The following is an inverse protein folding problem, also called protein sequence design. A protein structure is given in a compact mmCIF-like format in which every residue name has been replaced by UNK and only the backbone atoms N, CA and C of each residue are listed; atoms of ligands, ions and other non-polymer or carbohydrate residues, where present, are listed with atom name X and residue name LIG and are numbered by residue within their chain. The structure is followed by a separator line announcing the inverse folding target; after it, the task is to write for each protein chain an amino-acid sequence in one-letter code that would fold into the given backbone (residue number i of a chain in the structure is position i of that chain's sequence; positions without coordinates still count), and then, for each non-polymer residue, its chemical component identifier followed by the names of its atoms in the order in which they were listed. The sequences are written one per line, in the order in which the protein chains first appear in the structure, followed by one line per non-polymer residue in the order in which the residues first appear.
data_IF_725113650603
#
_entry.id   IF_725113650603
#
_cell.length_a   1.000
_cell.length_b   1.000
_cell.length_c   1.000
_cell.angle_alpha   90.00
_cell.angle_beta   90.00
_cell.angle_gamma   90.00
#
_symmetry.space_group_name_H-M   'P 1'
#
loop_
_entity.id
_entity.type
_entity.pdbx_description
1 polymer ?
2 non-polymer ?
3 non-polymer ?
4 non-polymer ?
5 water ?
#
# COMPACT_ATOMS: atom_id res chain seq x y z
N UNK A 37 11.88 -18.88 9.09
CA UNK A 37 10.69 -19.71 9.21
C UNK A 37 9.48 -18.89 9.62
N UNK A 38 8.44 -18.91 8.78
CA UNK A 38 7.22 -18.16 9.04
C UNK A 38 6.34 -18.92 10.04
N UNK A 39 5.87 -18.21 11.09
CA UNK A 39 5.00 -18.78 12.12
C UNK A 39 3.77 -19.45 11.52
N UNK A 40 3.33 -20.58 12.10
CA UNK A 40 2.20 -21.38 11.61
C UNK A 40 0.93 -20.57 11.43
N UNK A 41 0.65 -19.65 12.34
CA UNK A 41 -0.56 -18.84 12.28
C UNK A 41 -0.52 -17.80 11.16
N UNK A 42 0.66 -17.59 10.61
CA UNK A 42 0.83 -16.60 9.53
C UNK A 42 1.33 -17.25 8.25
N UNK A 43 1.63 -18.56 8.31
CA UNK A 43 2.20 -19.26 7.18
C UNK A 43 1.16 -19.61 6.12
N UNK A 44 1.46 -19.31 4.87
CA UNK A 44 0.59 -19.62 3.74
C UNK A 44 1.35 -20.46 2.72
N UNK A 45 1.19 -21.79 2.79
CA UNK A 45 1.89 -22.75 1.93
C UNK A 45 1.68 -22.49 0.44
N UNK A 46 0.50 -22.00 0.07
CA UNK A 46 0.18 -21.75 -1.33
C UNK A 46 1.08 -20.66 -1.92
N UNK A 47 1.28 -19.59 -1.17
CA UNK A 47 2.13 -18.48 -1.62
C UNK A 47 3.57 -18.95 -1.84
N UNK A 48 4.08 -19.74 -0.91
CA UNK A 48 5.46 -20.22 -0.97
C UNK A 48 5.71 -21.15 -2.16
N UNK A 49 4.68 -21.87 -2.58
CA UNK A 49 4.82 -22.86 -3.65
C UNK A 49 4.39 -22.36 -5.02
N UNK A 50 3.32 -21.57 -5.06
CA UNK A 50 2.74 -21.15 -6.33
C UNK A 50 3.06 -19.70 -6.72
N UNK A 51 3.60 -18.94 -5.76
CA UNK A 51 3.90 -17.54 -6.00
C UNK A 51 5.38 -17.23 -5.73
N UNK A 52 6.27 -17.57 -6.66
CA UNK A 52 7.70 -17.35 -6.47
C UNK A 52 8.06 -15.87 -6.44
N UNK A 53 8.95 -15.49 -5.54
CA UNK A 53 9.36 -14.10 -5.41
C UNK A 53 10.08 -13.60 -6.65
N UNK A 54 9.89 -12.32 -6.96
CA UNK A 54 10.67 -11.67 -8.00
C UNK A 54 11.26 -10.37 -7.45
N UNK A 55 12.38 -9.94 -8.04
CA UNK A 55 13.04 -8.73 -7.57
C UNK A 55 13.54 -7.89 -8.74
N UNK A 56 13.20 -6.61 -8.71
CA UNK A 56 13.64 -5.66 -9.72
C UNK A 56 15.15 -5.52 -9.66
N UNK A 57 15.81 -5.52 -10.84
CA UNK A 57 17.28 -5.37 -10.90
C UNK A 57 17.77 -4.01 -10.39
N UNK A 58 16.89 -3.03 -10.32
CA UNK A 58 17.26 -1.69 -9.87
C UNK A 58 17.23 -1.56 -8.34
N UNK A 59 16.72 -2.58 -7.67
CA UNK A 59 16.57 -2.55 -6.21
C UNK A 59 17.76 -2.08 -5.37
N UNK A 60 18.99 -2.56 -5.66
CA UNK A 60 20.13 -2.09 -4.85
C UNK A 60 20.28 -0.56 -4.87
N UNK A 61 20.09 0.05 -6.03
CA UNK A 61 20.12 1.50 -6.14
C UNK A 61 18.87 2.12 -5.53
N UNK A 62 17.76 1.39 -5.62
CA UNK A 62 16.49 1.86 -5.08
C UNK A 62 16.56 2.06 -3.58
N UNK A 63 17.20 1.10 -2.90
CA UNK A 63 17.30 1.13 -1.44
C UNK A 63 18.11 2.33 -0.94
N UNK A 64 19.21 2.63 -1.62
CA UNK A 64 20.09 3.73 -1.23
C UNK A 64 19.49 5.09 -1.56
N UNK A 65 18.93 5.20 -2.76
CA UNK A 65 18.38 6.48 -3.22
C UNK A 65 17.18 6.93 -2.39
N UNK A 66 16.29 5.98 -2.06
CA UNK A 66 15.13 6.27 -1.24
C UNK A 66 15.56 6.68 0.17
N UNK A 67 16.61 6.03 0.67
CA UNK A 67 17.15 6.35 1.98
C UNK A 67 17.69 7.78 2.00
N UNK A 68 18.37 8.15 0.91
CA UNK A 68 18.92 9.49 0.76
C UNK A 68 17.79 10.51 0.62
N UNK A 69 16.71 10.09 -0.04
CA UNK A 69 15.56 10.95 -0.27
C UNK A 69 14.83 11.26 1.03
N UNK A 70 14.82 10.30 1.94
CA UNK A 70 14.20 10.49 3.25
C UNK A 70 15.04 11.47 4.10
N UNK A 71 16.35 11.44 3.90
CA UNK A 71 17.25 12.34 4.61
C UNK A 71 17.15 13.77 4.09
N UNK A 72 17.17 13.92 2.77
CA UNK A 72 17.12 15.24 2.15
C UNK A 72 15.79 15.95 2.40
N UNK A 73 14.71 15.17 2.49
CA UNK A 73 13.38 15.74 2.71
C UNK A 73 13.06 15.87 4.20
N UNK A 74 13.95 15.32 5.04
CA UNK A 74 13.81 15.39 6.49
C UNK A 74 12.53 14.73 7.00
N UNK A 75 12.14 13.62 6.37
CA UNK A 75 10.94 12.91 6.77
C UNK A 75 11.19 12.03 7.99
N UNK A 76 12.46 11.71 8.23
CA UNK A 76 12.86 10.96 9.41
C UNK A 76 14.16 11.53 9.96
N UNK A 77 14.36 11.41 11.29
CA UNK A 77 15.61 11.84 11.91
C UNK A 77 16.81 11.11 11.30
N UNK A 78 17.96 11.79 11.24
CA UNK A 78 19.14 11.24 10.58
C UNK A 78 19.62 9.93 11.20
N UNK A 79 19.42 9.78 12.51
CA UNK A 79 19.87 8.58 13.21
C UNK A 79 18.88 7.42 13.06
N UNK A 80 17.60 7.74 12.94
CA UNK A 80 16.58 6.72 12.74
C UNK A 80 16.65 6.14 11.34
N UNK A 81 17.10 6.96 10.39
CA UNK A 81 17.32 6.51 9.03
C UNK A 81 18.51 5.57 8.97
N UNK A 82 19.59 5.96 9.65
CA UNK A 82 20.79 5.13 9.74
C UNK A 82 20.48 3.80 10.42
N UNK A 83 19.62 3.85 11.44
CA UNK A 83 19.33 2.68 12.26
C UNK A 83 18.23 1.78 11.70
N UNK A 84 17.16 2.38 11.17
CA UNK A 84 15.96 1.61 10.86
C UNK A 84 15.55 1.52 9.39
N UNK A 85 15.91 2.54 8.60
CA UNK A 85 15.40 2.66 7.23
C UNK A 85 15.52 1.40 6.37
N UNK A 86 16.70 0.79 6.35
CA UNK A 86 16.91 -0.41 5.55
C UNK A 86 16.21 -1.63 6.14
N UNK A 87 16.09 -1.67 7.46
CA UNK A 87 15.43 -2.77 8.13
C UNK A 87 13.93 -2.77 7.94
N UNK A 88 13.39 -1.65 7.46
CA UNK A 88 11.96 -1.52 7.23
C UNK A 88 11.54 -2.15 5.90
N UNK A 89 12.50 -2.29 5.00
CA UNK A 89 12.29 -2.97 3.71
C UNK A 89 11.16 -2.35 2.87
N UNK A 90 11.02 -1.04 2.93
CA UNK A 90 9.98 -0.37 2.15
C UNK A 90 10.25 -0.44 0.64
N UNK A 91 11.53 -0.35 0.28
CA UNK A 91 11.91 -0.42 -1.13
C UNK A 91 11.83 -1.86 -1.63
N UNK A 92 12.09 -2.80 -0.74
CA UNK A 92 12.03 -4.22 -1.07
C UNK A 92 10.63 -4.62 -1.50
N UNK A 93 9.64 -4.06 -0.80
CA UNK A 93 8.23 -4.36 -1.06
C UNK A 93 7.81 -3.98 -2.47
N UNK A 94 8.19 -2.78 -2.89
CA UNK A 94 7.79 -2.26 -4.20
C UNK A 94 8.61 -2.88 -5.33
N UNK A 95 9.88 -3.20 -5.05
CA UNK A 95 10.75 -3.81 -6.04
C UNK A 95 10.35 -5.25 -6.36
N UNK A 96 9.58 -5.86 -5.45
CA UNK A 96 9.06 -7.19 -5.66
C UNK A 96 7.62 -7.13 -6.15
N UNK A 97 7.17 -5.92 -6.46
CA UNK A 97 5.79 -5.69 -6.87
C UNK A 97 5.76 -5.19 -8.31
N UNK A 98 6.33 -4.00 -8.54
CA UNK A 98 6.27 -3.38 -9.85
C UNK A 98 7.43 -3.79 -10.75
N UNK A 99 7.48 -5.07 -11.10
CA UNK A 99 8.49 -5.59 -12.01
C UNK A 99 8.27 -5.02 -13.42
N UNK A 100 9.36 -4.74 -14.11
CA UNK A 100 9.29 -4.24 -15.47
C UNK A 100 9.11 -2.73 -15.55
N UNK A 101 9.10 -2.08 -14.40
CA UNK A 101 8.96 -0.63 -14.35
C UNK A 101 10.29 0.06 -14.62
N UNK A 102 10.24 1.20 -15.33
CA UNK A 102 11.44 2.00 -15.55
C UNK A 102 12.02 2.44 -14.20
N UNK A 103 13.34 2.59 -14.12
CA UNK A 103 14.01 2.92 -12.87
C UNK A 103 13.46 4.19 -12.24
N UNK A 104 13.24 5.21 -13.07
CA UNK A 104 12.74 6.50 -12.59
C UNK A 104 11.32 6.36 -12.04
N UNK A 105 10.53 5.51 -12.66
CA UNK A 105 9.16 5.26 -12.21
C UNK A 105 9.17 4.51 -10.88
N UNK A 106 10.03 3.50 -10.79
CA UNK A 106 10.14 2.70 -9.58
C UNK A 106 10.63 3.53 -8.41
N UNK A 107 11.52 4.47 -8.70
CA UNK A 107 12.08 5.35 -7.68
C UNK A 107 11.01 6.27 -7.12
N UNK A 108 10.21 6.86 -8.02
CA UNK A 108 9.12 7.74 -7.61
C UNK A 108 8.09 6.98 -6.80
N UNK A 109 7.83 5.73 -7.19
CA UNK A 109 6.91 4.87 -6.44
C UNK A 109 7.45 4.56 -5.05
N UNK A 110 8.73 4.20 -4.98
CA UNK A 110 9.36 3.87 -3.72
C UNK A 110 9.42 5.07 -2.76
N UNK A 111 9.76 6.24 -3.28
CA UNK A 111 9.77 7.46 -2.46
C UNK A 111 8.38 7.80 -1.94
N UNK A 112 7.39 7.68 -2.83
CA UNK A 112 6.00 7.91 -2.45
C UNK A 112 5.54 6.90 -1.38
N UNK A 113 5.91 5.64 -1.56
CA UNK A 113 5.55 4.60 -0.62
C UNK A 113 6.19 4.85 0.74
N UNK A 114 7.44 5.29 0.72
CA UNK A 114 8.16 5.60 1.95
C UNK A 114 7.49 6.75 2.69
N UNK A 115 7.00 7.73 1.94
CA UNK A 115 6.23 8.83 2.53
C UNK A 115 4.93 8.30 3.13
N UNK A 116 4.29 7.37 2.41
CA UNK A 116 3.03 6.80 2.86
C UNK A 116 3.20 6.15 4.23
N UNK A 117 4.34 5.50 4.45
CA UNK A 117 4.61 4.86 5.73
C UNK A 117 4.85 5.86 6.86
N UNK A 118 5.57 6.94 6.58
CA UNK A 118 5.84 7.95 7.61
C UNK A 118 4.62 8.83 7.86
N UNK A 119 3.69 8.83 6.90
CA UNK A 119 2.43 9.54 7.06
C UNK A 119 1.48 8.73 7.95
N UNK A 120 1.56 7.41 7.81
CA UNK A 120 0.79 6.51 8.65
C UNK A 120 1.26 6.62 10.10
N UNK A 121 2.54 6.94 10.28
CA UNK A 121 3.12 7.09 11.60
C UNK A 121 2.76 8.44 12.22
N UNK A 122 2.81 9.50 11.39
CA UNK A 122 2.40 10.83 11.83
C UNK A 122 0.93 10.84 12.19
N UNK A 123 0.13 10.16 11.38
CA UNK A 123 -1.30 10.01 11.61
C UNK A 123 -1.54 9.33 12.96
N UNK A 124 -0.75 8.30 13.25
CA UNK A 124 -0.86 7.56 14.50
C UNK A 124 -0.47 8.41 15.70
N UNK A 125 0.58 9.19 15.55
CA UNK A 125 1.07 10.04 16.63
C UNK A 125 0.11 11.18 16.95
N UNK A 126 -0.52 11.73 15.92
CA UNK A 126 -1.50 12.81 16.10
C UNK A 126 -2.71 12.33 16.90
N UNK A 127 -3.04 11.05 16.77
CA UNK A 127 -4.18 10.47 17.46
C UNK A 127 -3.88 10.22 18.94
N UNK A 128 -2.80 9.52 19.21
CA UNK A 128 -2.43 9.15 20.58
C UNK A 128 -2.16 10.39 21.43
N UNK A 129 -1.65 11.44 20.80
CA UNK A 129 -1.35 12.68 21.51
C UNK A 129 -2.49 13.68 21.38
N UNK A 130 -3.53 13.30 20.65
CA UNK A 130 -4.73 14.10 20.51
C UNK A 130 -4.53 15.43 19.81
N UNK A 131 -3.67 15.45 18.80
CA UNK A 131 -3.42 16.66 18.03
C UNK A 131 -4.41 16.80 16.87
N UNK A 132 -5.66 17.08 17.20
CA UNK A 132 -6.71 17.19 16.18
C UNK A 132 -6.56 18.43 15.31
N UNK A 133 -6.04 19.51 15.91
CA UNK A 133 -5.80 20.74 15.18
C UNK A 133 -4.72 20.56 14.14
N UNK A 134 -3.63 19.89 14.55
CA UNK A 134 -2.51 19.63 13.65
C UNK A 134 -2.93 18.71 12.49
N UNK A 135 -3.77 17.73 12.80
CA UNK A 135 -4.21 16.77 11.80
C UNK A 135 -5.12 17.40 10.74
N UNK A 136 -6.07 18.21 11.19
CA UNK A 136 -7.03 18.84 10.28
C UNK A 136 -6.32 19.75 9.29
N UNK A 137 -5.29 20.45 9.75
CA UNK A 137 -4.50 21.30 8.88
C UNK A 137 -3.68 20.48 7.87
N UNK A 138 -3.01 19.44 8.36
CA UNK A 138 -2.26 18.55 7.49
C UNK A 138 -3.17 17.91 6.45
N UNK A 139 -4.33 17.44 6.91
CA UNK A 139 -5.36 16.90 6.04
C UNK A 139 -5.70 17.89 4.93
N UNK A 140 -5.90 19.15 5.32
CA UNK A 140 -6.20 20.19 4.35
C UNK A 140 -5.05 20.48 3.41
N UNK A 141 -3.84 20.49 3.95
CA UNK A 141 -2.64 20.74 3.15
C UNK A 141 -2.40 19.65 2.11
N UNK A 142 -2.73 18.41 2.47
CA UNK A 142 -2.54 17.29 1.56
C UNK A 142 -3.50 17.32 0.38
N UNK A 143 -4.74 17.74 0.62
CA UNK A 143 -5.72 17.87 -0.44
C UNK A 143 -5.27 18.90 -1.48
N UNK A 144 -4.79 20.03 -1.00
CA UNK A 144 -4.34 21.12 -1.87
C UNK A 144 -3.09 20.73 -2.64
N UNK A 145 -2.11 20.16 -1.93
CA UNK A 145 -0.85 19.75 -2.55
C UNK A 145 -1.09 18.69 -3.62
N UNK A 146 -2.10 17.86 -3.43
CA UNK A 146 -2.43 16.80 -4.37
C UNK A 146 -2.82 17.36 -5.75
N UNK A 147 -3.47 18.53 -5.74
CA UNK A 147 -3.92 19.14 -6.98
C UNK A 147 -2.81 19.96 -7.64
N UNK A 148 -2.02 20.66 -6.83
CA UNK A 148 -0.89 21.44 -7.34
C UNK A 148 0.38 21.18 -6.53
N UNK A 149 1.10 20.10 -6.87
CA UNK A 149 2.30 19.67 -6.14
C UNK A 149 3.44 20.67 -6.22
N UNK A 150 3.62 21.30 -7.38
CA UNK A 150 4.70 22.22 -7.60
C UNK A 150 4.74 23.38 -6.62
N UNK A 151 3.56 23.85 -6.22
CA UNK A 151 3.45 25.00 -5.33
C UNK A 151 3.82 24.66 -3.89
N UNK A 152 3.92 23.36 -3.59
CA UNK A 152 4.16 22.93 -2.21
C UNK A 152 5.49 22.19 -2.05
N UNK A 153 6.35 22.29 -3.05
CA UNK A 153 7.63 21.59 -3.03
C UNK A 153 8.52 22.05 -1.87
N UNK A 154 8.32 23.30 -1.44
CA UNK A 154 9.14 23.86 -0.38
C UNK A 154 8.30 24.41 0.77
N UNK A 155 7.25 23.67 1.10
CA UNK A 155 6.37 24.03 2.21
C UNK A 155 7.12 23.84 3.53
N UNK A 156 6.71 24.59 4.55
CA UNK A 156 7.37 24.53 5.85
C UNK A 156 7.24 23.14 6.49
N UNK A 157 6.07 22.53 6.36
CA UNK A 157 5.85 21.18 6.84
C UNK A 157 6.53 20.19 5.89
N UNK A 158 7.59 19.55 6.36
CA UNK A 158 8.38 18.65 5.53
C UNK A 158 7.57 17.45 5.02
N UNK A 159 6.55 17.07 5.78
CA UNK A 159 5.69 15.97 5.40
C UNK A 159 4.88 16.35 4.15
N UNK A 160 4.49 17.63 4.08
CA UNK A 160 3.75 18.13 2.93
C UNK A 160 4.65 18.27 1.72
N UNK A 161 5.87 18.77 1.94
CA UNK A 161 6.84 18.97 0.86
C UNK A 161 7.34 17.64 0.32
N UNK A 162 7.49 16.65 1.20
CA UNK A 162 7.89 15.32 0.79
C UNK A 162 6.82 14.69 -0.08
N UNK A 163 5.57 14.97 0.26
CA UNK A 163 4.43 14.49 -0.49
C UNK A 163 4.37 15.15 -1.87
N UNK A 164 4.55 16.47 -1.89
CA UNK A 164 4.50 17.24 -3.11
C UNK A 164 5.59 16.80 -4.10
N UNK A 165 6.76 16.46 -3.57
CA UNK A 165 7.89 16.06 -4.41
C UNK A 165 7.61 14.75 -5.15
N UNK A 166 7.16 13.73 -4.42
CA UNK A 166 6.90 12.44 -5.03
C UNK A 166 5.70 12.46 -5.96
N UNK A 167 4.66 13.22 -5.58
CA UNK A 167 3.46 13.33 -6.40
C UNK A 167 3.73 14.05 -7.72
N UNK A 168 4.54 15.10 -7.67
CA UNK A 168 4.91 15.84 -8.87
C UNK A 168 5.63 14.94 -9.86
N UNK A 169 6.53 14.11 -9.35
CA UNK A 169 7.28 13.19 -10.19
C UNK A 169 6.38 12.12 -10.79
N UNK A 170 5.39 11.67 -10.03
CA UNK A 170 4.44 10.67 -10.52
C UNK A 170 3.55 11.24 -11.61
N UNK A 171 3.34 12.55 -11.58
CA UNK A 171 2.50 13.22 -12.56
C UNK A 171 3.19 13.42 -13.91
N UNK A 172 4.48 13.10 -13.97
CA UNK A 172 5.29 13.39 -15.15
C UNK A 172 5.43 12.21 -16.10
N UNK A 173 4.90 11.05 -15.72
CA UNK A 173 5.05 9.85 -16.54
C UNK A 173 3.93 9.67 -17.56
N UNK A 174 2.70 9.93 -17.15
CA UNK A 174 1.53 9.71 -17.98
C UNK A 174 0.73 11.00 -18.16
N UNK A 175 -0.09 11.07 -19.22
CA UNK A 175 -0.91 12.27 -19.49
C UNK A 175 -1.83 12.68 -18.34
N UNK A 176 -2.37 13.89 -18.43
CA UNK A 176 -3.16 14.50 -17.37
C UNK A 176 -4.37 13.69 -16.92
N UNK A 177 -4.93 12.90 -17.83
CA UNK A 177 -6.10 12.08 -17.52
C UNK A 177 -5.79 11.06 -16.43
N UNK A 178 -4.56 10.54 -16.44
CA UNK A 178 -4.12 9.61 -15.40
C UNK A 178 -3.90 10.34 -14.08
N UNK A 179 -3.23 11.49 -14.14
CA UNK A 179 -2.98 12.30 -12.97
C UNK A 179 -4.26 12.70 -12.25
N UNK A 180 -5.28 13.00 -13.03
CA UNK A 180 -6.59 13.39 -12.49
C UNK A 180 -7.22 12.21 -11.75
N UNK A 181 -7.05 11.02 -12.31
CA UNK A 181 -7.61 9.81 -11.71
C UNK A 181 -6.88 9.46 -10.42
N UNK A 182 -5.56 9.67 -10.42
CA UNK A 182 -4.73 9.43 -9.25
C UNK A 182 -5.16 10.35 -8.11
N UNK A 183 -5.25 11.64 -8.42
CA UNK A 183 -5.67 12.64 -7.45
C UNK A 183 -7.04 12.31 -6.88
N UNK A 184 -7.97 11.94 -7.77
CA UNK A 184 -9.33 11.60 -7.37
C UNK A 184 -9.36 10.43 -6.38
N UNK A 185 -8.49 9.45 -6.60
CA UNK A 185 -8.40 8.29 -5.71
C UNK A 185 -7.76 8.64 -4.38
N UNK A 186 -6.75 9.50 -4.40
CA UNK A 186 -6.04 9.85 -3.18
C UNK A 186 -6.81 10.86 -2.32
N UNK A 187 -7.67 11.64 -2.96
CA UNK A 187 -8.58 12.52 -2.21
C UNK A 187 -9.46 11.67 -1.29
N UNK A 188 -9.89 10.52 -1.79
CA UNK A 188 -10.70 9.60 -1.01
C UNK A 188 -9.89 8.97 0.12
N UNK A 189 -8.62 8.67 -0.16
CA UNK A 189 -7.75 8.06 0.83
C UNK A 189 -7.55 8.97 2.05
N UNK A 190 -7.31 10.25 1.80
CA UNK A 190 -7.14 11.24 2.86
C UNK A 190 -8.37 11.28 3.77
N UNK A 191 -9.55 11.35 3.17
CA UNK A 191 -10.79 11.38 3.93
C UNK A 191 -11.00 10.10 4.75
N UNK A 192 -10.55 8.98 4.20
CA UNK A 192 -10.63 7.71 4.91
C UNK A 192 -9.74 7.75 6.16
N UNK A 193 -8.56 8.34 6.02
CA UNK A 193 -7.66 8.53 7.14
C UNK A 193 -8.26 9.47 8.18
N UNK A 194 -8.98 10.48 7.72
CA UNK A 194 -9.66 11.39 8.62
C UNK A 194 -10.77 10.66 9.36
N UNK A 195 -11.44 9.75 8.65
CA UNK A 195 -12.50 8.95 9.24
C UNK A 195 -11.90 8.01 10.30
N UNK A 196 -10.69 7.52 10.03
CA UNK A 196 -9.96 6.70 10.99
C UNK A 196 -9.59 7.49 12.24
N UNK A 197 -9.22 8.75 12.04
CA UNK A 197 -8.85 9.64 13.13
C UNK A 197 -10.02 9.79 14.12
N UNK A 198 -11.20 10.04 13.57
CA UNK A 198 -12.39 10.24 14.39
C UNK A 198 -12.82 8.97 15.12
N UNK A 199 -12.65 7.82 14.48
CA UNK A 199 -13.00 6.55 15.10
C UNK A 199 -12.13 6.22 16.31
N UNK A 200 -10.83 6.48 16.18
CA UNK A 200 -9.88 6.15 17.24
C UNK A 200 -9.97 7.12 18.42
N UNK A 201 -10.28 8.37 18.14
CA UNK A 201 -10.41 9.37 19.19
C UNK A 201 -11.68 9.13 20.01
N UNK A 202 -12.76 8.79 19.34
CA UNK A 202 -14.01 8.47 20.02
C UNK A 202 -13.97 7.05 20.60
N UNK A 203 -13.11 6.21 20.03
CA UNK A 203 -12.98 4.83 20.48
C UNK A 203 -13.92 3.90 19.74
N UNK A 204 -14.55 4.42 18.69
CA UNK A 204 -15.50 3.65 17.90
C UNK A 204 -14.82 2.57 17.07
N UNK A 205 -15.26 1.33 17.24
CA UNK A 205 -14.76 0.22 16.43
C UNK A 205 -15.74 -0.07 15.30
N UNK A 206 -15.29 0.09 14.05
CA UNK A 206 -16.15 -0.10 12.87
C UNK A 206 -16.65 -1.53 12.75
N UNK A 207 -17.84 -1.70 12.17
CA UNK A 207 -18.38 -3.02 11.91
C UNK A 207 -17.54 -3.73 10.87
N UNK A 208 -17.65 -5.05 10.80
CA UNK A 208 -16.81 -5.84 9.89
C UNK A 208 -17.00 -5.44 8.43
N UNK A 209 -18.23 -5.07 8.06
CA UNK A 209 -18.50 -4.64 6.69
C UNK A 209 -18.13 -3.17 6.50
N UNK A 210 -18.33 -2.39 7.55
CA UNK A 210 -17.95 -0.98 7.55
C UNK A 210 -16.44 -0.86 7.40
N UNK A 211 -15.71 -1.78 8.03
CA UNK A 211 -14.26 -1.79 7.96
C UNK A 211 -13.76 -2.16 6.57
N UNK A 212 -14.36 -3.21 5.98
CA UNK A 212 -13.94 -3.69 4.67
C UNK A 212 -14.08 -2.64 3.57
N UNK A 213 -15.06 -1.76 3.72
CA UNK A 213 -15.24 -0.65 2.79
C UNK A 213 -14.21 0.44 3.07
N UNK A 214 -13.94 0.66 4.35
CA UNK A 214 -12.95 1.65 4.77
C UNK A 214 -11.53 1.18 4.47
N UNK A 215 -11.32 -0.13 4.58
CA UNK A 215 -9.99 -0.71 4.38
C UNK A 215 -9.55 -0.58 2.93
N UNK A 216 -10.49 -0.60 2.01
CA UNK A 216 -10.19 -0.43 0.58
C UNK A 216 -9.62 0.96 0.31
N UNK A 217 -9.87 1.90 1.22
CA UNK A 217 -9.45 3.28 1.03
C UNK A 217 -8.23 3.63 1.89
N UNK A 218 -8.16 3.08 3.09
CA UNK A 218 -7.05 3.35 4.00
C UNK A 218 -5.80 2.59 3.58
N UNK A 219 -5.98 1.49 2.84
CA UNK A 219 -4.87 0.72 2.31
C UNK A 219 -4.51 1.25 0.93
N UNK A 220 -5.39 2.10 0.40
CA UNK A 220 -5.22 2.71 -0.92
C UNK A 220 -5.18 1.70 -2.06
N UNK A 221 -6.18 0.82 -2.08
CA UNK A 221 -6.31 -0.22 -3.10
C UNK A 221 -6.12 0.30 -4.52
N UNK A 222 -6.75 1.43 -4.82
CA UNK A 222 -6.80 1.93 -6.18
C UNK A 222 -5.61 2.83 -6.51
N UNK A 223 -4.86 3.21 -5.49
CA UNK A 223 -3.62 3.93 -5.70
C UNK A 223 -2.58 2.97 -6.27
N UNK A 224 -2.45 1.81 -5.64
CA UNK A 224 -1.50 0.80 -6.08
C UNK A 224 -1.89 0.20 -7.42
N UNK A 225 -3.19 0.17 -7.69
CA UNK A 225 -3.70 -0.33 -8.96
C UNK A 225 -3.39 0.64 -10.09
N UNK A 226 -3.52 1.93 -9.80
CA UNK A 226 -3.19 2.97 -10.77
C UNK A 226 -1.70 2.98 -11.11
N UNK A 227 -0.87 2.73 -10.10
CA UNK A 227 0.59 2.77 -10.26
C UNK A 227 1.13 1.64 -11.15
N UNK A 228 0.27 0.67 -11.45
CA UNK A 228 0.64 -0.41 -12.37
C UNK A 228 0.81 0.14 -13.77
N UNK A 229 0.06 1.18 -14.09
CA UNK A 229 0.04 1.73 -15.44
C UNK A 229 1.34 2.46 -15.86
N UNK A 230 1.86 3.36 -15.01
CA UNK A 230 3.16 3.92 -15.38
C UNK A 230 4.29 2.89 -15.28
N UNK A 231 4.07 1.82 -14.52
CA UNK A 231 5.03 0.74 -14.42
C UNK A 231 5.16 0.00 -15.74
N UNK A 232 4.03 -0.17 -16.44
CA UNK A 232 4.04 -0.81 -17.75
C UNK A 232 4.11 0.24 -18.85
N UNK A 233 4.25 1.50 -18.45
CA UNK A 233 4.41 2.61 -19.38
C UNK A 233 3.24 2.81 -20.33
N UNK A 234 2.03 2.81 -19.79
CA UNK A 234 0.83 2.92 -20.60
C UNK A 234 -0.42 3.20 -19.76
N UNK A 235 -1.14 4.26 -20.09
CA UNK A 235 -2.43 4.52 -19.46
C UNK A 235 -3.53 3.72 -20.16
N UNK A 236 -4.23 2.89 -19.38
CA UNK A 236 -5.26 2.03 -19.94
C UNK A 236 -6.59 2.76 -20.07
N UNK A 237 -7.26 2.60 -21.22
CA UNK A 237 -8.60 3.16 -21.42
C UNK A 237 -9.57 2.53 -20.43
N UNK A 238 -10.64 3.25 -20.09
CA UNK A 238 -11.61 2.76 -19.12
C UNK A 238 -12.26 1.45 -19.55
N UNK A 239 -12.45 1.28 -20.85
CA UNK A 239 -13.03 0.06 -21.39
C UNK A 239 -12.15 -1.16 -21.10
N UNK A 240 -10.85 -0.90 -20.96
CA UNK A 240 -9.88 -1.97 -20.70
C UNK A 240 -9.70 -2.23 -19.21
N UNK A 241 -9.46 -1.17 -18.44
CA UNK A 241 -9.16 -1.31 -17.02
C UNK A 241 -10.41 -1.60 -16.18
N UNK A 242 -11.59 -1.33 -16.72
CA UNK A 242 -12.83 -1.63 -16.02
C UNK A 242 -13.44 -2.95 -16.49
N UNK A 243 -12.70 -3.67 -17.33
CA UNK A 243 -13.09 -5.02 -17.71
C UNK A 243 -13.15 -5.85 -16.45
N UNK A 244 -14.26 -6.58 -16.25
CA UNK A 244 -14.55 -7.35 -15.03
C UNK A 244 -13.39 -8.21 -14.55
N UNK A 245 -12.68 -8.86 -15.47
CA UNK A 245 -11.54 -9.69 -15.12
C UNK A 245 -10.39 -8.85 -14.55
N UNK A 246 -10.11 -7.72 -15.20
CA UNK A 246 -9.06 -6.82 -14.75
C UNK A 246 -9.44 -6.21 -13.40
N UNK A 247 -10.68 -5.74 -13.31
CA UNK A 247 -11.20 -5.18 -12.07
C UNK A 247 -11.09 -6.15 -10.90
N UNK A 248 -11.61 -7.36 -11.10
CA UNK A 248 -11.65 -8.38 -10.05
C UNK A 248 -10.25 -8.81 -9.62
N UNK A 249 -9.36 -8.99 -10.61
CA UNK A 249 -7.98 -9.38 -10.32
C UNK A 249 -7.25 -8.31 -9.51
N UNK A 250 -7.45 -7.06 -9.90
CA UNK A 250 -6.84 -5.93 -9.20
C UNK A 250 -7.35 -5.85 -7.77
N UNK A 251 -8.66 -6.03 -7.61
CA UNK A 251 -9.30 -5.99 -6.30
C UNK A 251 -8.78 -7.09 -5.38
N UNK A 252 -8.84 -8.33 -5.86
CA UNK A 252 -8.43 -9.48 -5.07
C UNK A 252 -6.97 -9.38 -4.63
N UNK A 253 -6.14 -8.82 -5.49
CA UNK A 253 -4.73 -8.62 -5.17
C UNK A 253 -4.57 -7.66 -3.99
N UNK A 254 -5.36 -6.60 -3.99
CA UNK A 254 -5.31 -5.60 -2.93
C UNK A 254 -5.96 -6.10 -1.64
N UNK A 255 -7.03 -6.89 -1.77
CA UNK A 255 -7.72 -7.45 -0.61
C UNK A 255 -6.82 -8.39 0.16
N UNK A 256 -6.09 -9.25 -0.56
CA UNK A 256 -5.15 -10.18 0.06
C UNK A 256 -4.13 -9.42 0.91
N UNK A 257 -3.48 -8.45 0.29
CA UNK A 257 -2.44 -7.67 0.95
C UNK A 257 -2.98 -6.94 2.18
N UNK A 258 -4.11 -6.26 2.00
CA UNK A 258 -4.74 -5.51 3.08
C UNK A 258 -5.13 -6.40 4.24
N UNK A 259 -5.70 -7.57 3.93
CA UNK A 259 -6.19 -8.48 4.96
C UNK A 259 -5.06 -9.27 5.61
N UNK A 260 -4.05 -9.62 4.82
CA UNK A 260 -2.88 -10.29 5.37
C UNK A 260 -2.09 -9.34 6.27
N UNK A 261 -2.11 -8.05 5.94
CA UNK A 261 -1.51 -7.04 6.79
C UNK A 261 -2.19 -6.97 8.15
N UNK A 262 -3.52 -7.03 8.13
CA UNK A 262 -4.29 -7.04 9.36
C UNK A 262 -3.92 -8.25 10.22
N UNK A 263 -3.68 -9.37 9.56
CA UNK A 263 -3.30 -10.60 10.25
C UNK A 263 -1.90 -10.49 10.87
N UNK A 264 -0.98 -9.86 10.14
CA UNK A 264 0.41 -9.78 10.58
C UNK A 264 0.70 -8.58 11.49
N UNK A 265 -0.02 -7.48 11.27
CA UNK A 265 0.20 -6.27 12.06
C UNK A 265 -0.71 -6.23 13.28
N UNK A 266 -1.49 -7.29 13.48
CA UNK A 266 -2.43 -7.37 14.60
C UNK A 266 -1.80 -7.17 16.00
N UNK A 267 -0.69 -7.87 16.30
CA UNK A 267 -0.12 -7.69 17.64
C UNK A 267 0.38 -6.27 17.92
N UNK A 268 0.91 -5.59 16.91
CA UNK A 268 1.42 -4.24 17.10
C UNK A 268 0.28 -3.22 17.16
N UNK A 269 -0.86 -3.59 16.60
CA UNK A 269 -2.02 -2.70 16.59
C UNK A 269 -2.87 -2.87 17.84
N UNK A 270 -2.73 -4.03 18.49
CA UNK A 270 -3.36 -4.25 19.78
C UNK A 270 -2.64 -3.43 20.84
N UNK A 271 -1.31 -3.46 20.80
CA UNK A 271 -0.50 -2.76 21.78
C UNK A 271 -0.54 -1.24 21.59
N UNK A 272 -0.88 -0.79 20.39
CA UNK A 272 -0.89 0.62 20.08
C UNK A 272 -2.27 1.26 20.09
N UNK A 273 -3.25 0.55 20.65
CA UNK A 273 -4.62 1.04 20.78
C UNK A 273 -5.28 1.33 19.43
N UNK A 274 -4.75 0.73 18.36
CA UNK A 274 -5.34 0.84 17.04
C UNK A 274 -6.63 0.04 17.01
N UNK A 275 -7.67 0.58 16.38
CA UNK A 275 -8.96 -0.09 16.35
C UNK A 275 -9.32 -0.55 14.93
N UNK A 276 -8.53 -0.13 13.95
CA UNK A 276 -8.79 -0.49 12.56
C UNK A 276 -8.05 -1.75 12.13
N UNK A 277 -8.74 -2.88 12.23
CA UNK A 277 -8.19 -4.17 11.86
C UNK A 277 -9.35 -5.15 11.75
N UNK A 278 -9.29 -6.03 10.74
CA UNK A 278 -10.36 -6.99 10.51
C UNK A 278 -10.57 -7.91 11.72
N UNK A 279 -9.46 -8.33 12.33
CA UNK A 279 -9.52 -9.18 13.51
C UNK A 279 -10.18 -8.49 14.69
N UNK A 280 -9.89 -7.20 14.85
CA UNK A 280 -10.45 -6.42 15.94
C UNK A 280 -11.96 -6.26 15.79
N UNK A 281 -12.42 -6.02 14.56
CA UNK A 281 -13.85 -5.89 14.29
C UNK A 281 -14.61 -7.18 14.57
N UNK A 282 -13.94 -8.31 14.35
CA UNK A 282 -14.54 -9.62 14.62
C UNK A 282 -14.69 -9.87 16.11
N UNK A 283 -13.63 -9.59 16.86
CA UNK A 283 -13.62 -9.79 18.30
C UNK A 283 -14.63 -8.88 19.01
N UNK A 284 -14.69 -7.63 18.56
CA UNK A 284 -15.57 -6.63 19.17
C UNK A 284 -17.05 -6.93 18.90
N UNK A 285 -17.38 -7.18 17.64
CA UNK A 285 -18.77 -7.33 17.23
C UNK A 285 -19.25 -8.79 17.23
N UNK A 286 -18.53 -9.65 16.53
CA UNK A 286 -18.93 -11.06 16.43
C UNK A 286 -18.52 -11.85 17.65
N UNK A 287 -17.91 -11.17 18.62
CA UNK A 287 -17.51 -11.77 19.90
C UNK A 287 -16.61 -12.99 19.77
N UNK A 288 -15.87 -13.07 18.66
CA UNK A 288 -14.90 -14.14 18.48
C UNK A 288 -13.71 -13.92 19.41
N UNK A 289 -13.07 -15.01 19.81
CA UNK A 289 -11.88 -14.91 20.65
C UNK A 289 -10.69 -14.47 19.81
N UNK A 290 -9.52 -14.38 20.44
CA UNK A 290 -8.31 -13.95 19.76
C UNK A 290 -7.85 -15.00 18.73
N UNK A 291 -8.10 -16.27 19.02
CA UNK A 291 -7.67 -17.35 18.14
C UNK A 291 -8.70 -17.65 17.05
N UNK A 292 -9.97 -17.39 17.37
CA UNK A 292 -11.04 -17.60 16.40
C UNK A 292 -10.98 -16.54 15.30
N UNK A 293 -10.58 -15.33 15.68
CA UNK A 293 -10.47 -14.24 14.72
C UNK A 293 -9.30 -14.47 13.76
N UNK A 294 -8.19 -14.93 14.30
CA UNK A 294 -7.00 -15.27 13.50
C UNK A 294 -7.34 -16.28 12.42
N UNK A 295 -8.01 -17.37 12.82
CA UNK A 295 -8.40 -18.41 11.89
C UNK A 295 -9.44 -17.93 10.89
N UNK A 296 -10.29 -17.01 11.30
CA UNK A 296 -11.32 -16.48 10.43
C UNK A 296 -10.70 -15.56 9.38
N UNK A 297 -9.74 -14.74 9.81
CA UNK A 297 -9.02 -13.86 8.89
C UNK A 297 -8.18 -14.68 7.92
N UNK A 298 -7.57 -15.74 8.42
CA UNK A 298 -6.76 -16.64 7.60
C UNK A 298 -7.54 -17.20 6.42
N UNK A 299 -8.75 -17.67 6.70
CA UNK A 299 -9.60 -18.28 5.67
C UNK A 299 -9.98 -17.27 4.58
N UNK A 300 -10.27 -16.03 4.99
CA UNK A 300 -10.59 -14.98 4.03
C UNK A 300 -9.37 -14.67 3.16
N UNK A 301 -8.19 -14.68 3.78
CA UNK A 301 -6.93 -14.47 3.08
C UNK A 301 -6.69 -15.59 2.08
N UNK A 302 -6.96 -16.82 2.51
CA UNK A 302 -6.78 -17.99 1.65
C UNK A 302 -7.75 -18.00 0.48
N UNK A 303 -8.96 -17.49 0.70
CA UNK A 303 -9.95 -17.40 -0.37
C UNK A 303 -9.49 -16.45 -1.47
N UNK A 304 -8.87 -15.34 -1.08
CA UNK A 304 -8.39 -14.35 -2.03
C UNK A 304 -7.41 -14.96 -3.03
N UNK A 305 -6.54 -15.82 -2.54
CA UNK A 305 -5.53 -16.47 -3.37
C UNK A 305 -6.17 -17.32 -4.46
N UNK A 306 -7.03 -18.25 -4.06
CA UNK A 306 -7.65 -19.18 -5.00
C UNK A 306 -8.65 -18.47 -5.91
N UNK A 307 -9.31 -17.44 -5.40
CA UNK A 307 -10.21 -16.63 -6.24
C UNK A 307 -9.41 -15.86 -7.28
N UNK A 308 -8.21 -15.40 -6.90
CA UNK A 308 -7.33 -14.68 -7.82
C UNK A 308 -6.88 -15.58 -8.97
N UNK A 309 -6.51 -16.82 -8.63
CA UNK A 309 -6.05 -17.78 -9.62
C UNK A 309 -7.09 -18.04 -10.69
N UNK A 310 -8.36 -18.03 -10.31
CA UNK A 310 -9.46 -18.26 -11.24
C UNK A 310 -9.64 -17.09 -12.20
N UNK A 311 -9.61 -15.88 -11.67
CA UNK A 311 -9.80 -14.68 -12.50
C UNK A 311 -8.54 -14.30 -13.27
N UNK A 312 -7.38 -14.76 -12.80
CA UNK A 312 -6.12 -14.49 -13.46
C UNK A 312 -6.11 -15.13 -14.85
N UNK A 313 -6.76 -16.29 -14.96
CA UNK A 313 -6.92 -16.95 -16.25
C UNK A 313 -7.77 -16.09 -17.18
N UNK A 314 -8.88 -15.57 -16.65
CA UNK A 314 -9.76 -14.72 -17.43
C UNK A 314 -9.10 -13.41 -17.81
N UNK A 315 -8.33 -12.85 -16.87
CA UNK A 315 -7.62 -11.59 -17.11
C UNK A 315 -6.54 -11.75 -18.17
N UNK A 316 -5.81 -12.86 -18.10
CA UNK A 316 -4.75 -13.15 -19.07
C UNK A 316 -5.33 -13.56 -20.43
N UNK A 317 -6.51 -14.17 -20.40
CA UNK A 317 -7.20 -14.53 -21.64
C UNK A 317 -7.66 -13.27 -22.35
N UNK A 318 -8.07 -12.28 -21.56
CA UNK A 318 -8.48 -10.98 -22.09
C UNK A 318 -7.30 -10.27 -22.74
N UNK A 319 -6.12 -10.44 -22.15
CA UNK A 319 -4.90 -9.85 -22.68
C UNK A 319 -4.59 -10.41 -24.07
N UNK A 320 -4.90 -11.68 -24.27
CA UNK A 320 -4.68 -12.33 -25.56
C UNK A 320 -5.69 -11.86 -26.59
N UNK A 321 -6.86 -11.44 -26.12
CA UNK A 321 -7.91 -10.94 -27.00
C UNK A 321 -7.55 -9.56 -27.56
N UNK A 322 -6.87 -8.75 -26.74
CA UNK A 322 -6.48 -7.41 -27.13
C UNK A 322 -5.49 -7.41 -28.29
N UNK A 323 -4.65 -8.45 -28.34
CA UNK A 323 -3.69 -8.59 -29.43
C UNK A 323 -4.40 -9.01 -30.71
N UNK A 324 -5.02 -8.05 -31.38
CA UNK A 324 -5.79 -8.32 -32.59
C UNK A 324 -4.95 -8.25 -33.86
N UNK A 325 -3.66 -7.96 -33.70
CA UNK A 325 -2.76 -7.86 -34.82
C UNK A 325 -2.29 -6.44 -35.08
N UNK A 326 -2.90 -5.48 -34.39
CA UNK A 326 -2.53 -4.08 -34.53
C UNK A 326 -1.45 -3.68 -33.53
N UNK A 327 -0.74 -2.60 -33.83
CA UNK A 327 0.27 -2.07 -32.93
C UNK A 327 -0.38 -1.63 -31.61
N UNK A 328 -1.49 -0.92 -31.73
CA UNK A 328 -2.25 -0.45 -30.57
C UNK A 328 -2.69 -1.63 -29.69
N UNK A 329 -3.31 -2.62 -30.30
CA UNK A 329 -3.75 -3.80 -29.59
C UNK A 329 -2.62 -4.53 -28.91
N UNK A 330 -1.46 -4.55 -29.57
CA UNK A 330 -0.28 -5.21 -29.02
C UNK A 330 0.25 -4.47 -27.79
N UNK A 331 0.16 -3.15 -27.82
CA UNK A 331 0.59 -2.32 -26.70
C UNK A 331 -0.33 -2.52 -25.49
N UNK A 332 -1.64 -2.52 -25.76
CA UNK A 332 -2.62 -2.73 -24.70
C UNK A 332 -2.54 -4.15 -24.14
N UNK A 333 -2.25 -5.11 -25.00
CA UNK A 333 -2.12 -6.50 -24.59
C UNK A 333 -0.94 -6.68 -23.64
N UNK A 334 0.20 -6.10 -24.02
CA UNK A 334 1.41 -6.20 -23.21
C UNK A 334 1.27 -5.51 -21.87
N UNK A 335 0.55 -4.39 -21.86
CA UNK A 335 0.37 -3.61 -20.63
C UNK A 335 -0.50 -4.37 -19.63
N UNK A 336 -1.63 -4.90 -20.09
CA UNK A 336 -2.52 -5.68 -19.24
C UNK A 336 -1.80 -6.91 -18.70
N UNK A 337 -1.08 -7.61 -19.58
CA UNK A 337 -0.34 -8.80 -19.20
C UNK A 337 0.69 -8.49 -18.12
N UNK A 338 1.38 -7.37 -18.27
CA UNK A 338 2.36 -6.94 -17.28
C UNK A 338 1.71 -6.52 -15.97
N UNK A 339 0.57 -5.83 -16.07
CA UNK A 339 -0.18 -5.39 -14.90
C UNK A 339 -0.71 -6.57 -14.08
N UNK A 340 -1.36 -7.51 -14.76
CA UNK A 340 -1.86 -8.72 -14.11
C UNK A 340 -0.71 -9.50 -13.49
N UNK A 341 0.43 -9.52 -14.19
CA UNK A 341 1.63 -10.16 -13.69
C UNK A 341 2.10 -9.53 -12.39
N UNK A 342 2.03 -8.20 -12.32
CA UNK A 342 2.41 -7.49 -11.10
C UNK A 342 1.38 -7.62 -9.98
N UNK A 343 0.12 -7.82 -10.35
CA UNK A 343 -0.92 -8.12 -9.37
C UNK A 343 -0.59 -9.43 -8.67
N UNK A 344 -0.09 -10.39 -9.45
CA UNK A 344 0.35 -11.67 -8.90
C UNK A 344 1.55 -11.49 -7.99
N UNK A 345 2.53 -10.73 -8.46
CA UNK A 345 3.76 -10.48 -7.70
C UNK A 345 3.51 -9.89 -6.32
N UNK A 346 2.45 -9.10 -6.20
CA UNK A 346 2.09 -8.44 -4.96
C UNK A 346 1.91 -9.44 -3.82
N UNK A 347 1.32 -10.59 -4.16
CA UNK A 347 1.08 -11.66 -3.19
C UNK A 347 2.36 -12.09 -2.49
N UNK A 348 3.37 -12.45 -3.28
CA UNK A 348 4.64 -12.90 -2.72
C UNK A 348 5.39 -11.76 -2.02
N UNK A 349 5.35 -10.57 -2.62
CA UNK A 349 6.08 -9.44 -2.07
C UNK A 349 5.54 -9.00 -0.72
N UNK A 350 4.21 -8.94 -0.59
CA UNK A 350 3.58 -8.58 0.68
C UNK A 350 3.82 -9.65 1.74
N UNK A 351 3.68 -10.91 1.35
CA UNK A 351 3.84 -12.04 2.25
C UNK A 351 5.20 -12.02 2.94
N UNK A 352 6.26 -11.91 2.16
CA UNK A 352 7.62 -11.94 2.71
C UNK A 352 8.02 -10.60 3.32
N UNK A 353 7.28 -9.55 2.98
CA UNK A 353 7.54 -8.23 3.55
C UNK A 353 7.18 -8.18 5.03
N UNK A 354 6.12 -8.89 5.40
CA UNK A 354 5.64 -8.87 6.78
C UNK A 354 6.48 -9.72 7.72
N UNK A 355 7.39 -10.50 7.16
CA UNK A 355 8.26 -11.34 7.97
C UNK A 355 9.72 -10.91 7.89
N UNK A 356 9.98 -9.85 7.12
CA UNK A 356 11.34 -9.33 6.97
C UNK A 356 11.46 -7.88 7.45
N UNK A 357 10.35 -7.17 7.48
CA UNK A 357 10.34 -5.78 7.91
C UNK A 357 10.33 -5.64 9.43
N UNK A 358 11.11 -4.69 9.94
CA UNK A 358 11.16 -4.43 11.36
C UNK A 358 9.98 -3.61 11.85
N UNK A 359 9.11 -3.24 10.90
CA UNK A 359 7.93 -2.44 11.20
C UNK A 359 6.95 -3.18 12.12
N UNK A 360 6.92 -4.51 12.01
CA UNK A 360 5.93 -5.31 12.72
C UNK A 360 6.55 -6.14 13.86
N UNK A 361 7.86 -5.99 14.04
CA UNK A 361 8.56 -6.73 15.09
C UNK A 361 8.29 -6.13 16.48
N UNK A 362 7.05 -6.22 16.93
CA UNK A 362 6.64 -5.64 18.21
C UNK A 362 7.28 -6.35 19.40
N UNK A 363 7.62 -7.62 19.21
CA UNK A 363 8.20 -8.42 20.29
C UNK A 363 9.60 -7.96 20.68
N UNK A 364 10.22 -7.13 19.84
CA UNK A 364 11.58 -6.67 20.08
C UNK A 364 11.64 -5.18 20.45
N UNK A 365 10.54 -4.66 20.99
CA UNK A 365 10.49 -3.26 21.39
C UNK A 365 10.43 -3.12 22.91
N UNK A 366 11.14 -2.12 23.43
CA UNK A 366 11.11 -1.84 24.87
C UNK A 366 9.70 -1.42 25.26
N UNK A 367 9.12 -0.52 24.48
CA UNK A 367 7.73 -0.12 24.66
C UNK A 367 6.93 -0.59 23.46
N UNK A 368 6.04 -1.56 23.69
CA UNK A 368 5.26 -2.18 22.62
C UNK A 368 4.27 -1.21 21.96
N UNK A 369 3.90 -0.15 22.68
CA UNK A 369 2.94 0.82 22.17
C UNK A 369 3.63 1.88 21.30
N UNK A 370 4.95 1.94 21.36
CA UNK A 370 5.71 2.94 20.62
C UNK A 370 6.82 2.31 19.81
N UNK A 371 6.62 2.20 18.48
CA UNK A 371 7.65 1.69 17.56
C UNK A 371 8.86 2.60 17.56
N UNK A 372 10.07 2.01 17.58
CA UNK A 372 11.34 2.76 17.67
C UNK A 372 11.60 3.64 16.44
N UNK A 373 11.06 3.26 15.29
CA UNK A 373 11.25 4.03 14.06
C UNK A 373 10.28 5.21 13.99
N UNK A 374 9.30 5.23 14.89
CA UNK A 374 8.29 6.28 14.92
C UNK A 374 8.70 7.39 15.90
N UNK A 375 8.59 8.64 15.45
CA UNK A 375 8.87 9.78 16.31
C UNK A 375 7.77 10.83 16.24
X LIG B 1 -3.52 2.71 8.15
X LIG C 1 -0.87 1.96 10.75
X LIG D 1 -1.67 -2.68 9.81
X LIG E 1 -1.97 -0.02 8.06
X LIG E 1 -1.70 1.19 8.95
X LIG E 1 -1.94 0.40 6.62
X LIG E 1 -3.33 -0.58 8.39
X LIG E 1 -0.87 -1.17 8.34
X LIG E 1 0.58 -0.94 9.01
X LIG E 1 0.60 0.30 9.86
X LIG E 1 1.65 -0.86 7.95
X LIG E 1 0.83 -2.13 9.91
X LIG F 1 -12.33 4.28 -11.25
X LIG F 1 -11.14 3.43 -11.26
X LIG F 1 -13.53 3.44 -11.25
X LIG F 1 -12.32 5.10 -10.03
X LIG F 1 -12.32 5.15 -12.42
#
# INVERSE_FOLDING_TARGET
MGSSHHHHHHSSGLVPRGSHMVHAFPHGTTATPTAIAVPPSLRLPVIEAAFPRQLHPYWPKLQETTRTWLLEKRLMPADKVEEYADGLCYTDLMAGYYLGAPDEVLQAIADYSAWFFVWDDRHDRDIVHGRAGAWRRLRGLLHTALDSPGDHLHHEDTLVAGFADSVRRLYAFLPATWNARFARHFHTVIEAYDREFHNRTRGIVPGVEEYLELRRLTFAHWIWTDLLEPSSGCELPDAVRKHPAYRRAALLSQEFAAWYNDLCSLPKEIAGDEVHNLGISLITHHSLTLEEAIGEVRRRVEECITEFLAVERDALRFADELADGTVRGKELSGAVRANVGNMRNFFSSVYWFHHESGRYMVDSWDDRSTPPYVNNEAAGEK
MG MG
MG MG
MG MG
POP P1 O1 O2 O3 O P2 O4 O5 O6
SO4 S O1 O2 O3 O4
#
